data_IF_778641418390
#
_entry.id   IF_778641418390
#
_cell.length_a   1.000
_cell.length_b   1.000
_cell.length_c   1.000
_cell.angle_alpha   90.00
_cell.angle_beta   90.00
_cell.angle_gamma   90.00
#
_symmetry.space_group_name_H-M   'P 1'
#
loop_
_entity.id
_entity.type
_entity.pdbx_description
1 polymer ?
#
# COMPACT_ATOMS: atom_id res chain seq x y z
N UNK A 1 -26.67 -14.36 -10.02
CA UNK A 1 -25.22 -13.84 -10.11
C UNK A 1 -24.89 -15.34 -9.36
N UNK A 2 -23.63 -15.57 -9.42
CA UNK A 2 -22.71 -16.40 -8.35
C UNK A 2 -22.24 -15.85 -7.45
N UNK A 3 -21.65 -16.51 -6.43
CA UNK A 3 -20.72 -15.69 -5.73
C UNK A 3 -18.95 -17.08 -5.14
N UNK A 4 -18.64 -15.67 -4.91
CA UNK A 4 -17.26 -16.44 -5.17
C UNK A 4 -16.23 -15.94 -4.05
N UNK A 5 -15.76 -17.02 -3.17
CA UNK A 5 -14.65 -16.68 -2.52
C UNK A 5 -12.99 -16.77 -3.13
N UNK A 6 -12.10 -15.72 -2.87
CA UNK A 6 -11.21 -15.61 -3.44
C UNK A 6 -10.24 -15.40 -2.59
N UNK A 7 -8.55 -15.81 -2.75
CA UNK A 7 -7.22 -15.59 -1.56
C UNK A 7 -6.92 -14.63 -2.05
N UNK A 8 -6.20 -13.50 -2.11
CA UNK A 8 -5.15 -13.17 -2.52
C UNK A 8 -3.97 -13.51 -0.86
N UNK A 9 -2.50 -13.55 -1.44
CA UNK A 9 -1.49 -13.85 -1.28
C UNK A 9 -0.85 -12.80 0.33
N UNK A 10 -0.33 -13.20 0.75
CA UNK A 10 0.45 -12.85 2.25
C UNK A 10 1.02 -10.76 1.78
N UNK A 11 1.15 -10.34 0.48
CA UNK A 11 1.69 -9.09 -0.08
C UNK A 11 0.75 -8.00 0.33
N UNK A 12 0.13 -7.05 1.21
CA UNK A 12 -0.61 -6.31 0.90
C UNK A 12 -0.47 -5.62 -0.01
N UNK A 13 0.46 -5.19 -0.90
CA UNK A 13 0.62 -4.46 -2.24
C UNK A 13 -0.11 -5.24 -3.07
N UNK A 14 -0.19 -6.30 -3.02
CA UNK A 14 -0.70 -7.23 -4.01
C UNK A 14 -2.51 -6.53 -3.69
N UNK A 15 -3.21 -6.71 -2.33
CA UNK A 15 -4.24 -6.23 -2.08
C UNK A 15 -4.94 -4.77 -2.07
N UNK A 16 -3.80 -4.16 -2.13
CA UNK A 16 -3.54 -2.63 -2.50
C UNK A 16 -3.65 -2.27 -3.96
N UNK A 17 -3.53 -3.05 -4.74
CA UNK A 17 -3.20 -3.56 -6.58
C UNK A 17 -4.24 -3.46 -7.01
N UNK A 18 -5.13 -4.23 -6.06
CA UNK A 18 -6.64 -4.54 -6.78
C UNK A 18 -7.46 -3.76 -6.00
N UNK A 19 -7.84 -2.75 -5.31
CA UNK A 19 -8.16 -1.85 -4.71
C UNK A 19 -8.07 -0.89 -5.57
N UNK A 20 -6.48 0.04 -5.72
CA UNK A 20 -6.84 1.23 -6.71
C UNK A 20 -7.01 0.64 -8.12
N UNK A 21 -6.56 -0.75 -8.57
CA UNK A 21 -6.79 -1.34 -9.80
C UNK A 21 -8.64 -1.51 -10.33
N UNK A 22 -8.98 -1.30 -9.02
CA UNK A 22 -10.42 -2.02 -9.61
C UNK A 22 -10.44 -3.04 -10.24
N UNK A 23 -9.42 -4.53 -9.63
CA UNK A 23 -9.69 -5.52 -9.66
C UNK A 23 -9.13 -6.70 -8.81
N UNK A 24 -9.34 -7.57 -9.67
CA UNK A 24 -8.88 -9.39 -8.96
C UNK A 24 -7.93 -9.39 -9.95
N UNK A 25 -6.98 -10.33 -9.50
CA UNK A 25 -5.55 -11.08 -10.28
C UNK A 25 -5.60 -12.47 -9.52
N UNK A 26 -4.49 -13.42 -10.37
CA UNK A 26 -4.69 -15.10 -10.08
C UNK A 26 -3.49 -14.90 -10.60
N UNK A 27 -2.41 -16.00 -10.64
CA UNK A 27 -0.91 -16.17 -10.78
C UNK A 27 0.24 -16.12 -9.77
N UNK A 28 1.39 -15.67 -10.30
CA UNK A 28 2.62 -15.15 -9.95
C UNK A 28 3.85 -15.92 -10.34
N UNK A 29 4.78 -15.90 -9.58
CA UNK A 29 6.21 -16.37 -9.97
C UNK A 29 6.21 -17.93 -9.88
N UNK A 30 6.49 -19.02 -10.50
CA UNK A 30 6.26 -20.21 -10.22
C UNK A 30 5.10 -20.64 -9.93
N UNK A 31 3.64 -20.06 -10.48
CA UNK A 31 2.28 -20.51 -11.01
C UNK A 31 1.99 -20.37 -11.80
N UNK A 32 0.59 -20.74 -12.24
CA UNK A 32 0.15 -21.27 -13.45
C UNK A 32 0.22 -20.18 -14.60
N UNK A 33 1.28 -19.02 -14.77
CA UNK A 33 0.83 -17.54 -15.57
C UNK A 33 1.61 -18.52 -16.62
N UNK A 34 2.40 -19.08 -16.97
CA UNK A 34 2.70 -20.02 -18.27
C UNK A 34 1.54 -20.63 -18.95
N UNK A 35 0.16 -20.67 -18.64
CA UNK A 35 -0.82 -21.11 -19.39
C UNK A 35 -0.74 -20.07 -19.97
N UNK A 36 -0.22 -18.64 -20.12
CA UNK A 36 -1.06 -17.73 -21.02
C UNK A 36 -2.29 -17.22 -20.92
N UNK A 37 -2.78 -16.68 -22.40
CA UNK A 37 -4.01 -16.09 -22.23
C UNK A 37 -4.89 -17.27 -22.27
N UNK A 38 -6.08 -17.36 -21.67
CA UNK A 38 -6.85 -18.51 -21.26
C UNK A 38 -8.24 -18.02 -21.91
N UNK A 39 -8.66 -17.08 -23.14
CA UNK A 39 -9.41 -16.49 -23.60
C UNK A 39 -9.84 -17.34 -24.97
N UNK A 40 -10.89 -17.62 -25.27
CA UNK A 40 -11.41 -18.62 -26.23
C UNK A 40 -10.91 -20.10 -26.27
N UNK A 41 -10.65 -20.58 -25.30
CA UNK A 41 -9.80 -22.01 -25.09
C UNK A 41 -11.13 -22.91 -24.84
N UNK A 42 -10.75 -23.63 -25.58
CA UNK A 42 -11.63 -24.80 -25.11
C UNK A 42 -11.05 -26.38 -24.01
N UNK A 43 -11.92 -26.52 -23.14
CA UNK A 43 -11.59 -27.07 -21.86
C UNK A 43 -10.48 -28.57 -22.53
N UNK A 44 -10.96 -28.85 -23.93
CA UNK A 44 -10.16 -29.69 -24.37
C UNK A 44 -8.69 -29.57 -24.38
N UNK A 45 -8.13 -28.24 -24.75
CA UNK A 45 -7.58 -27.44 -25.54
C UNK A 45 -6.44 -27.14 -23.68
N UNK A 46 -7.19 -26.49 -23.09
CA UNK A 46 -6.69 -26.12 -21.87
C UNK A 46 -6.23 -27.66 -21.01
N UNK A 47 -6.77 -28.60 -20.90
CA UNK A 47 -6.03 -29.67 -20.66
C UNK A 47 -4.68 -29.88 -20.99
N UNK A 48 -4.27 -29.90 -22.82
CA UNK A 48 -3.59 -30.11 -23.29
C UNK A 48 -2.16 -29.02 -22.99
N UNK A 49 -2.68 -28.33 -22.76
CA UNK A 49 -1.80 -27.04 -22.30
C UNK A 49 -1.37 -27.66 -20.68
N UNK A 50 -2.20 -27.68 -19.74
CA UNK A 50 -1.75 -27.99 -18.46
C UNK A 50 -0.88 -29.21 -18.42
N UNK A 51 -1.41 -30.19 -18.82
CA UNK A 51 -0.61 -31.24 -18.69
C UNK A 51 0.89 -31.60 -19.34
N UNK A 52 0.71 -30.85 -20.51
CA UNK A 52 2.26 -29.89 -21.12
C UNK A 52 3.07 -29.23 -20.03
N UNK A 53 2.21 -28.75 -19.14
CA UNK A 53 3.34 -27.72 -18.02
C UNK A 53 3.61 -28.47 -17.13
N UNK A 54 2.39 -29.33 -16.37
CA UNK A 54 2.54 -30.40 -15.37
C UNK A 54 4.05 -31.25 -15.20
N UNK A 55 4.35 -31.83 -16.94
CA UNK A 55 5.37 -32.41 -17.40
C UNK A 55 6.73 -31.99 -16.88
N UNK A 56 6.85 -30.49 -17.24
CA UNK A 56 7.65 -29.74 -16.99
C UNK A 56 8.08 -29.07 -15.26
N UNK A 57 7.25 -29.40 -14.62
CA UNK A 57 7.03 -28.52 -13.45
C UNK A 57 6.33 -29.29 -12.05
N UNK A 58 7.48 -30.18 -11.50
CA UNK A 58 6.86 -31.34 -10.63
C UNK A 58 6.49 -31.26 -9.72
N UNK A 59 5.88 -30.08 -9.10
CA UNK A 59 5.22 -29.19 -7.93
C UNK A 59 3.92 -29.12 -8.86
N UNK A 60 3.94 -29.47 -9.82
CA UNK A 60 2.16 -28.56 -11.00
C UNK A 60 1.24 -29.60 -10.51
N UNK A 61 0.41 -29.73 -10.12
CA UNK A 61 -0.79 -30.25 -9.89
C UNK A 61 -2.13 -30.19 -10.67
N UNK A 62 -3.18 -31.08 -11.34
CA UNK A 62 -4.09 -30.84 -11.92
C UNK A 62 -5.21 -30.11 -11.40
N UNK A 63 -4.91 -30.63 -10.14
CA UNK A 63 -6.20 -29.42 -9.21
C UNK A 63 -5.92 -27.72 -8.99
N UNK A 64 -4.64 -27.98 -8.89
CA UNK A 64 -4.09 -26.22 -8.41
C UNK A 64 -4.23 -25.80 -10.16
N UNK A 65 -4.00 -26.20 -10.89
CA UNK A 65 -4.41 -25.32 -12.15
C UNK A 65 -6.12 -24.63 -12.40
N UNK A 66 -6.99 -25.84 -12.06
CA UNK A 66 -8.57 -25.71 -12.15
C UNK A 66 -8.85 -24.37 -11.79
N UNK A 67 -8.26 -23.59 -10.33
CA UNK A 67 -8.72 -22.17 -10.29
C UNK A 67 -8.59 -20.92 -11.15
N UNK A 68 -7.82 -21.31 -12.62
CA UNK A 68 -7.34 -20.54 -13.57
C UNK A 68 -8.31 -21.08 -14.66
N UNK A 69 -8.69 -21.88 -14.49
CA UNK A 69 -10.15 -22.34 -15.44
C UNK A 69 -11.02 -21.79 -15.27
N UNK A 70 -11.57 -21.50 -13.63
CA UNK A 70 -12.69 -21.26 -13.41
C UNK A 70 -12.55 -19.83 -13.32
N UNK A 71 -11.18 -19.18 -12.73
CA UNK A 71 -11.39 -18.12 -12.86
C UNK A 71 -11.72 -16.92 -14.72
N UNK A 72 -11.23 -17.58 -15.40
CA UNK A 72 -11.41 -17.13 -16.77
C UNK A 72 -12.37 -17.59 -17.49
N UNK A 73 -13.00 -18.58 -17.34
CA UNK A 73 -14.03 -19.37 -17.79
C UNK A 73 -15.14 -19.14 -17.22
N UNK A 74 -15.35 -19.64 -15.80
CA UNK A 74 -16.38 -19.83 -15.31
C UNK A 74 -17.06 -18.60 -14.27
N UNK A 75 -16.25 -17.67 -13.89
CA UNK A 75 -16.82 -16.50 -13.43
C UNK A 75 -17.45 -15.32 -14.29
N UNK A 76 -18.30 -14.95 -14.30
CA UNK A 76 -18.80 -13.94 -14.76
C UNK A 76 -19.52 -12.15 -14.47
N UNK A 77 -19.35 -11.81 -15.50
CA UNK A 77 -19.75 -10.30 -14.59
C UNK A 77 -21.06 -10.21 -14.13
N UNK A 78 -20.99 -9.36 -13.29
CA UNK A 78 -22.27 -9.03 -12.28
C UNK A 78 -22.53 -10.13 -10.80
N UNK A 79 -21.05 -11.33 -11.04
CA UNK A 79 -20.88 -12.09 -10.46
C UNK A 79 -20.26 -11.44 -8.74
N UNK A 80 -20.61 -11.81 -7.63
CA UNK A 80 -20.14 -11.11 -6.59
C UNK A 80 -18.94 -11.83 -5.96
N UNK A 81 -17.63 -11.25 -5.43
CA UNK A 81 -16.35 -12.02 -4.89
C UNK A 81 -16.01 -11.17 -3.72
N UNK A 82 -15.57 -12.37 -3.02
CA UNK A 82 -14.95 -12.00 -1.07
C UNK A 82 -13.59 -12.13 -1.34
N UNK A 83 -12.85 -11.02 -1.44
CA UNK A 83 -11.49 -11.46 -1.19
C UNK A 83 -11.31 -11.24 0.85
N UNK A 84 -9.96 -12.25 0.52
CA UNK A 84 -9.68 -12.99 1.71
C UNK A 84 -8.21 -12.98 1.82
N UNK A 85 -7.75 -12.93 2.88
CA UNK A 85 -6.31 -13.36 3.99
C UNK A 85 -6.43 -14.89 4.87
N UNK A 86 -5.75 -14.90 4.83
CA UNK A 86 -6.07 -16.12 6.22
C UNK A 86 -7.54 -16.05 6.59
N UNK A 87 -8.09 -15.93 7.99
CA UNK A 87 -9.16 -15.75 8.47
C UNK A 87 -10.04 -14.25 8.05
N UNK A 88 -9.86 -13.64 7.27
CA UNK A 88 -9.99 -12.31 6.78
C UNK A 88 -10.27 -11.66 6.38
N UNK A 89 -11.56 -11.29 6.09
CA UNK A 89 -12.27 -10.81 4.27
C UNK A 89 -11.68 -9.71 4.62
N UNK A 90 -10.78 -8.76 3.24
CA UNK A 90 -10.25 -7.53 3.41
C UNK A 90 -11.30 -6.70 2.22
N UNK A 91 -12.31 -7.15 1.59
CA UNK A 91 -13.07 -6.37 0.71
C UNK A 91 -13.96 -7.59 -0.37
N UNK A 92 -15.21 -6.69 -0.54
CA UNK A 92 -15.79 -7.46 -0.95
C UNK A 92 -16.40 -6.39 -2.57
N UNK A 93 -16.70 -7.21 -3.35
CA UNK A 93 -16.93 -6.41 -4.89
C UNK A 93 -17.80 -7.42 -5.61
N UNK A 94 -18.07 -6.53 -6.98
CA UNK A 94 -18.58 -7.55 -7.90
C UNK A 94 -18.11 -7.44 -8.99
N UNK A 95 -17.74 -8.63 -9.98
CA UNK A 95 -17.23 -8.45 -11.32
C UNK A 95 -18.03 -7.99 -12.00
N UNK A 96 -16.95 -6.59 -12.72
CA UNK A 96 -17.54 -5.63 -13.58
C UNK A 96 -16.83 -5.84 -15.52
N UNK A 97 -16.24 -6.71 -15.54
CA UNK A 97 -16.19 -6.78 -16.50
C UNK A 97 -15.92 -8.42 -17.05
N UNK A 98 -15.25 -8.61 -18.38
CA UNK A 98 -14.58 -10.07 -18.66
C UNK A 98 -12.86 -10.28 -17.97
N UNK A 99 -13.22 -11.32 -18.23
CA UNK A 99 -11.53 -12.04 -17.90
C UNK A 99 -10.49 -11.23 -19.34
N UNK A 100 -9.08 -10.85 -18.49
CA UNK A 100 -8.06 -10.64 -19.48
C UNK A 100 -6.86 -11.28 -19.21
N UNK A 101 -6.23 -11.73 -20.27
CA UNK A 101 -5.14 -11.39 -19.64
C UNK A 101 -3.72 -10.73 -19.64
N UNK A 102 -3.34 -10.57 -18.54
CA UNK A 102 -1.45 -9.03 -18.88
C UNK A 102 -0.83 -9.90 -18.99
N UNK A 103 -0.03 -9.22 -20.28
CA UNK A 103 1.20 -10.56 -20.72
C UNK A 103 2.34 -9.47 -19.63
N UNK A 104 3.49 -10.51 -19.19
CA UNK A 104 4.76 -9.83 -18.74
C UNK A 104 4.23 -8.65 -17.60
N UNK A 105 3.44 -9.13 -16.76
CA UNK A 105 2.96 -8.84 -15.16
C UNK A 105 2.96 -10.20 -14.65
N UNK A 106 3.46 -10.45 -13.33
CA UNK A 106 3.24 -11.69 -12.76
C UNK A 106 1.52 -11.48 -11.90
N UNK A 107 0.86 -12.38 -11.63
CA UNK A 107 -0.66 -12.08 -11.28
C UNK A 107 -0.89 -11.94 -12.91
N UNK A 108 -0.89 -12.58 -14.34
CA UNK A 108 -1.55 -12.18 -15.14
C UNK A 108 -2.83 -12.29 -15.64
N UNK A 109 -3.59 -13.15 -14.98
CA UNK A 109 -4.95 -13.58 -14.90
C UNK A 109 -5.86 -12.63 -14.38
N UNK A 110 -6.59 -11.89 -15.13
CA UNK A 110 -7.43 -10.45 -14.43
C UNK A 110 -8.85 -10.17 -14.33
N UNK A 111 -9.20 -9.73 -13.60
CA UNK A 111 -10.73 -9.39 -13.93
C UNK A 111 -10.70 -7.82 -13.04
N UNK A 112 -11.48 -7.37 -13.88
CA UNK A 112 -12.18 -6.16 -13.65
C UNK A 112 -13.52 -6.19 -12.23
N UNK A 113 -13.36 -5.54 -11.50
CA UNK A 113 -14.00 -5.86 -10.17
C UNK A 113 -14.51 -3.95 -9.66
N UNK A 114 -16.27 -3.76 -9.37
CA UNK A 114 -16.67 -2.76 -8.50
C UNK A 114 -16.18 -3.48 -7.34
N UNK A 115 -16.09 -2.50 -6.41
CA UNK A 115 -15.56 -2.43 -5.09
C UNK A 115 -17.01 -1.90 -4.33
N UNK A 116 -17.61 -2.67 -3.06
CA UNK A 116 -18.73 -2.12 -2.71
C UNK A 116 -18.18 -2.23 -1.10
N UNK A 117 -17.09 -3.20 -0.57
CA UNK A 117 -16.87 -2.89 0.68
C UNK A 117 -15.86 -3.31 0.81
N UNK A 118 -14.67 -2.16 1.23
CA UNK A 118 -13.05 -2.43 1.50
C UNK A 118 -13.04 -2.79 3.34
N UNK A 119 -14.08 -2.92 4.05
CA UNK A 119 -13.99 -2.52 5.91
C UNK A 119 -13.78 -4.34 5.95
N UNK A 120 -11.96 -4.20 6.39
CA UNK A 120 -11.62 -5.42 6.82
C UNK A 120 -12.22 -5.75 7.69
N UNK A 121 -12.77 -7.69 7.55
CA UNK A 121 -13.92 -8.67 8.81
C UNK A 121 -13.21 -10.05 8.96
N UNK A 122 -13.95 -9.89 10.53
CA UNK A 122 -13.13 -11.23 10.87
C UNK A 122 -14.33 -12.09 10.49
N UNK A 123 -13.63 -13.20 9.92
CA UNK A 123 -14.67 -14.59 9.83
C UNK A 123 -14.69 -15.94 10.32
N UNK A 124 -13.17 -15.88 10.94
CA UNK A 124 -12.68 -17.20 11.54
C UNK A 124 -12.79 -18.36 10.44
N UNK A 125 -13.23 -18.26 9.54
CA UNK A 125 -13.47 -19.44 8.94
C UNK A 125 -12.32 -19.84 7.99
N UNK A 126 -11.62 -20.81 8.52
CA UNK A 126 -10.33 -21.72 7.18
C UNK A 126 -10.99 -22.00 6.10
N UNK A 127 -10.54 -21.23 4.97
CA UNK A 127 -10.97 -21.57 3.67
C UNK A 127 -9.94 -22.66 3.04
N UNK A 128 -10.22 -23.45 2.03
CA UNK A 128 -9.32 -24.46 1.76
C UNK A 128 -8.14 -23.64 1.10
N UNK A 129 -7.33 -24.03 0.37
CA UNK A 129 -5.50 -23.65 0.23
C UNK A 129 -6.36 -23.60 -1.41
N UNK A 130 -7.54 -23.44 -2.06
CA UNK A 130 -7.69 -22.92 -3.26
C UNK A 130 -8.09 -21.56 -3.86
N UNK A 131 -7.42 -21.18 -4.56
CA UNK A 131 -7.29 -19.23 -4.59
C UNK A 131 -8.69 -19.03 -4.89
N UNK A 132 -9.49 -19.55 -5.68
CA UNK A 132 -10.51 -19.01 -6.17
C UNK A 132 -11.82 -20.49 -6.22
N UNK A 133 -12.99 -20.21 -5.12
CA UNK A 133 -13.75 -21.22 -4.82
C UNK A 133 -15.17 -20.62 -4.82
N UNK A 134 -16.34 -21.22 -5.81
CA UNK A 134 -17.69 -20.95 -5.86
C UNK A 134 -17.83 -21.22 -4.41
N UNK A 135 -19.03 -20.56 -4.04
CA UNK A 135 -19.02 -20.80 -2.55
C UNK A 135 -20.98 -19.99 -2.69
N UNK A 136 -21.69 -20.61 -1.41
CA UNK A 136 -23.01 -20.27 -1.96
C UNK A 136 -23.55 -18.78 -1.47
N UNK A 137 -24.71 -18.32 -1.71
CA UNK A 137 -25.22 -16.89 -0.86
C UNK A 137 -25.03 -16.62 0.52
N UNK A 138 -25.30 -17.76 0.88
CA UNK A 138 -25.46 -17.97 2.75
C UNK A 138 -24.28 -17.88 3.21
N UNK A 139 -22.86 -18.10 2.40
CA UNK A 139 -21.52 -18.03 3.03
C UNK A 139 -20.93 -16.41 2.82
N UNK A 140 -21.17 -16.41 1.51
CA UNK A 140 -20.92 -14.92 1.09
C UNK A 140 -22.15 -13.81 1.73
N UNK A 141 -22.83 -14.11 1.84
CA UNK A 141 -23.77 -12.83 3.02
C UNK A 141 -23.42 -12.91 4.35
N UNK A 142 -23.06 -14.21 4.79
CA UNK A 142 -22.05 -14.20 6.26
C UNK A 142 -20.46 -13.15 6.33
N UNK A 143 -19.97 -13.79 4.86
CA UNK A 143 -18.44 -13.14 4.68
C UNK A 143 -18.44 -11.61 4.96
N UNK A 144 -19.63 -10.84 3.82
CA UNK A 144 -19.82 -9.30 3.39
C UNK A 144 -19.99 -8.93 4.99
N UNK A 145 -20.94 -9.60 6.00
CA UNK A 145 -21.90 -8.42 6.58
C UNK A 145 -20.82 -9.24 8.37
N UNK A 146 -19.84 -9.93 7.96
CA UNK A 146 -18.98 -10.35 9.36
C UNK A 146 -18.39 -9.11 10.00
N UNK A 147 -18.18 -9.36 11.90
CA UNK A 147 -17.73 -8.22 12.16
C UNK A 147 -16.64 -7.49 11.55
N UNK A 148 -16.67 -5.99 11.52
CA UNK A 148 -15.44 -5.09 11.16
C UNK A 148 -14.55 -5.01 12.00
N UNK A 149 -13.22 -5.05 12.03
CA UNK A 149 -12.00 -5.02 12.28
C UNK A 149 -11.94 -4.23 12.90
N UNK A 150 -11.67 -3.52 14.11
CA UNK A 150 -11.56 -1.81 14.66
C UNK A 150 -10.18 -1.39 13.68
N UNK A 151 -10.55 -0.16 13.08
CA UNK A 151 -9.64 0.42 12.37
C UNK A 151 -8.13 0.83 13.16
N UNK A 152 -7.84 0.88 14.44
CA UNK A 152 -6.32 0.42 15.00
C UNK A 152 -5.87 -0.62 15.20
N UNK A 153 -6.98 -2.11 15.27
CA UNK A 153 -6.42 -3.38 14.64
C UNK A 153 -6.34 -3.35 13.27
N UNK A 154 -6.90 -3.17 12.39
CA UNK A 154 -6.47 -3.21 10.83
C UNK A 154 -5.21 -2.28 10.48
N UNK A 155 -4.89 -1.31 11.64
CA UNK A 155 -3.79 -0.66 11.02
C UNK A 155 -2.20 -0.76 11.53
N UNK A 156 -2.56 -1.78 13.30
CA UNK A 156 -1.77 -2.30 13.69
C UNK A 156 -1.10 -3.93 12.88
N UNK A 157 -2.07 -4.76 12.26
CA UNK A 157 -1.81 -5.33 11.34
C UNK A 157 -1.23 -4.97 10.01
N UNK A 158 -1.44 -4.08 9.47
CA UNK A 158 -0.87 -3.42 8.44
C UNK A 158 0.38 -2.57 8.87
N UNK A 159 0.87 -2.61 9.55
CA UNK A 159 1.98 -1.80 10.33
C UNK A 159 3.25 -2.96 10.42
N UNK A 160 2.47 -4.49 10.55
CA UNK A 160 3.12 -5.35 11.11
C UNK A 160 3.55 -6.29 9.94
N UNK A 161 2.57 -6.14 8.89
CA UNK A 161 2.89 -6.54 7.56
C UNK A 161 4.40 -5.62 6.23
N UNK A 162 4.37 -4.22 7.09
CA UNK A 162 4.58 -3.49 6.70
C UNK A 162 6.30 -3.31 7.47
N UNK A 163 6.10 -4.02 8.58
CA UNK A 163 7.66 -3.78 8.98
C UNK A 163 9.31 -4.55 9.17
N UNK A 164 9.12 -4.43 7.74
CA UNK A 164 10.88 -4.66 7.21
C UNK A 164 11.27 -3.31 6.93
N UNK A 165 11.99 -3.17 7.57
CA UNK A 165 13.06 -1.83 7.83
C UNK A 165 12.55 -0.67 9.04
N UNK A 166 12.76 -1.35 10.49
CA UNK A 166 12.92 -0.21 11.60
C UNK A 166 14.50 -0.48 12.07
N UNK A 167 15.61 -0.13 11.04
CA UNK A 167 16.48 0.75 11.70
C UNK A 167 16.69 2.08 11.27
N UNK A 168 17.83 2.92 11.66
CA UNK A 168 17.62 4.16 11.63
C UNK A 168 17.94 4.50 9.95
N UNK A 169 17.87 3.47 9.07
CA UNK A 169 18.24 3.84 7.14
C UNK A 169 16.37 3.58 6.65
N UNK A 170 16.81 4.69 5.49
CA UNK A 170 15.50 5.12 4.94
C UNK A 170 14.86 3.75 4.34
N UNK A 171 13.66 2.98 4.19
CA UNK A 171 13.23 2.12 3.73
C UNK A 171 13.74 1.95 2.20
N UNK A 172 14.48 0.39 1.72
CA UNK A 172 15.10 0.21 0.49
C UNK A 172 14.47 0.64 -0.53
N UNK A 173 12.31 0.65 -0.45
CA UNK A 173 12.00 0.61 -1.77
C UNK A 173 11.94 2.77 -2.05
N UNK A 174 12.61 3.33 -1.59
CA UNK A 174 12.63 4.49 -1.51
C UNK A 174 13.66 5.05 -2.75
N UNK A 175 14.22 4.15 -2.85
CA UNK A 175 15.17 4.09 -4.09
C UNK A 175 15.04 4.19 -5.10
N UNK A 176 13.72 3.50 -5.22
CA UNK A 176 12.91 3.03 -6.55
C UNK A 176 11.90 4.38 -6.97
N UNK A 177 11.67 5.39 -6.15
CA UNK A 177 10.83 6.61 -6.16
C UNK A 177 11.13 6.98 -7.79
N UNK A 178 12.09 7.63 -7.06
CA UNK A 178 12.72 8.18 -8.78
C UNK A 178 13.52 7.53 -10.00
N UNK A 179 14.09 6.49 -10.22
CA UNK A 179 13.75 5.55 -10.87
C UNK A 179 12.96 5.10 -11.90
N UNK A 180 11.66 5.06 -11.03
CA UNK A 180 10.48 4.37 -11.21
C UNK A 180 9.68 6.05 -12.09
N UNK A 181 9.79 7.17 -11.76
CA UNK A 181 9.21 8.46 -12.09
C UNK A 181 9.66 8.51 -13.56
N UNK A 182 11.57 8.29 -13.39
CA UNK A 182 12.08 8.71 -14.69
C UNK A 182 11.69 8.12 -16.20
N UNK A 183 11.32 6.41 -15.34
CA UNK A 183 11.29 5.87 -16.51
C UNK A 183 9.96 5.90 -17.15
N UNK A 184 8.73 6.07 -16.41
CA UNK A 184 7.20 6.67 -16.84
C UNK A 184 7.49 7.57 -17.60
N UNK A 185 7.97 9.05 -17.18
CA UNK A 185 8.37 10.14 -18.62
C UNK A 185 9.25 9.92 -19.58
N UNK A 186 10.75 8.95 -19.69
CA UNK A 186 10.66 8.54 -20.77
C UNK A 186 10.19 7.55 -21.68
N UNK A 187 9.20 7.07 -21.16
CA UNK A 187 8.21 5.71 -22.26
C UNK A 187 6.77 6.98 -22.39
N UNK A 188 6.64 8.67 -22.16
CA UNK A 188 6.09 9.26 -22.73
C UNK A 188 5.15 9.68 -21.69
N UNK A 189 4.85 9.45 -20.74
CA UNK A 189 4.29 9.77 -19.31
C UNK A 189 3.01 8.78 -18.99
N UNK A 190 3.46 7.47 -19.84
CA UNK A 190 2.38 6.35 -19.75
C UNK A 190 3.10 4.63 -19.67
N UNK A 191 2.54 3.92 -19.03
CA UNK A 191 2.90 2.65 -19.67
C UNK A 191 2.29 1.47 -18.86
N UNK A 192 2.36 -0.16 -19.46
CA UNK A 192 1.70 -0.98 -19.04
C UNK A 192 3.00 -1.30 -17.72
N UNK A 193 2.24 -1.81 -16.55
CA UNK A 193 2.56 -2.36 -15.36
C UNK A 193 3.59 -3.09 -15.68
N UNK A 194 3.40 -4.17 -16.58
CA UNK A 194 4.46 -4.95 -16.92
C UNK A 194 5.80 -4.19 -17.55
N UNK A 195 5.64 -3.77 -18.57
CA UNK A 195 6.81 -2.92 -19.47
C UNK A 195 7.54 -1.92 -18.66
N UNK A 196 6.95 -0.99 -17.58
CA UNK A 196 7.38 -0.48 -16.83
C UNK A 196 8.09 -0.92 -15.66
N UNK A 197 7.68 -2.09 -15.50
CA UNK A 197 8.88 -2.97 -14.18
C UNK A 197 10.28 -3.97 -14.99
N UNK A 198 9.74 -4.14 -16.26
CA UNK A 198 11.38 -4.49 -16.86
C UNK A 198 12.05 -3.11 -17.32
N UNK A 199 11.37 -2.14 -17.84
CA UNK A 199 12.17 -0.78 -17.97
C UNK A 199 12.84 -0.20 -16.96
N UNK A 200 12.02 -0.81 -16.06
CA UNK A 200 13.04 0.18 -14.73
C UNK A 200 14.13 -0.78 -14.09
N UNK A 201 13.68 -2.17 -13.96
CA UNK A 201 15.25 -3.02 -14.33
C UNK A 201 16.24 -2.82 -14.96
N UNK A 202 16.04 -2.45 -15.93
CA UNK A 202 17.10 -2.75 -16.88
C UNK A 202 17.90 -0.84 -16.62
N UNK A 203 16.81 -0.27 -16.71
CA UNK A 203 17.78 1.00 -15.99
C UNK A 203 18.97 0.92 -15.32
N UNK A 204 18.33 -0.02 -13.69
CA UNK A 204 19.16 -0.34 -12.71
C UNK A 204 20.38 -1.43 -13.24
N UNK A 205 19.87 -2.34 -14.33
CA UNK A 205 20.74 -3.12 -14.34
C UNK A 205 22.31 -2.49 -15.16
N UNK A 206 21.74 -1.10 -15.45
CA UNK A 206 22.96 -0.34 -16.35
C UNK A 206 24.10 0.20 -15.25
N UNK A 207 23.91 0.23 -14.09
CA UNK A 207 24.42 1.11 -13.34
C UNK A 207 24.88 -0.24 -12.38
N UNK A 208 25.08 -1.40 -12.18
CA UNK A 208 25.96 -2.74 -11.31
C UNK A 208 25.91 -3.47 -12.14
N UNK A 209 26.89 -4.10 -12.14
CA UNK A 209 27.61 -5.12 -12.84
C UNK A 209 26.69 -6.54 -12.32
N UNK A 210 26.26 -7.34 -13.28
CA UNK A 210 25.19 -8.18 -12.71
C UNK A 210 25.10 -9.59 -12.49
N UNK A 211 24.62 -10.04 -11.24
CA UNK A 211 24.51 -11.46 -11.01
C UNK A 211 23.35 -12.10 -11.52
N UNK A 212 23.40 -13.22 -11.98
CA UNK A 212 21.98 -13.68 -12.74
C UNK A 212 20.65 -13.35 -12.37
N UNK A 213 19.66 -13.36 -12.89
CA UNK A 213 18.64 -12.85 -11.92
C UNK A 213 18.10 -14.23 -11.94
N UNK A 214 17.44 -13.97 -10.49
CA UNK A 214 16.92 -15.03 -9.68
C UNK A 214 15.21 -14.40 -8.58
N UNK A 215 14.65 -16.25 -9.37
CA UNK A 215 13.49 -15.55 -9.23
C UNK A 215 12.86 -14.82 -7.32
N UNK A 216 13.59 -14.87 -6.65
CA UNK A 216 13.11 -14.19 -5.26
C UNK A 216 14.08 -12.44 -5.35
N UNK A 217 14.96 -12.38 -6.35
CA UNK A 217 15.60 -11.47 -6.47
C UNK A 217 14.56 -10.35 -7.31
N UNK A 218 13.61 -10.77 -8.63
CA UNK A 218 12.76 -10.04 -9.17
C UNK A 218 11.72 -9.99 -8.38
N UNK A 219 11.51 -10.86 -7.75
CA UNK A 219 9.98 -10.67 -6.74
C UNK A 219 10.44 -9.39 -5.33
N UNK A 220 11.22 -9.10 -5.05
CA UNK A 220 11.92 -8.37 -4.03
C UNK A 220 11.87 -6.78 -4.56
N UNK A 221 12.36 -6.61 -6.04
CA UNK A 221 12.49 -5.66 -6.96
C UNK A 221 10.77 -5.35 -7.63
N UNK A 222 9.87 -6.15 -7.94
CA UNK A 222 8.72 -5.53 -8.09
C UNK A 222 8.00 -4.99 -6.47
N UNK A 223 8.33 -6.15 -5.87
CA UNK A 223 7.39 -5.25 -4.35
C UNK A 223 7.93 -3.96 -4.04
N UNK A 224 9.06 -3.33 -4.39
CA UNK A 224 10.04 -2.05 -4.00
C UNK A 224 8.95 -1.66 -5.03
N UNK A 225 8.89 -1.51 -6.52
CA UNK A 225 8.58 -0.73 -7.40
C UNK A 225 7.22 -0.68 -7.23
N UNK A 226 6.02 -1.82 -6.75
CA UNK A 226 4.70 -1.14 -6.17
C UNK A 226 4.32 -0.70 -5.17
N UNK A 227 5.69 -0.67 -3.99
CA UNK A 227 5.61 0.40 -2.90
C UNK A 227 6.00 1.98 -3.51
N UNK A 228 7.03 1.86 -4.36
CA UNK A 228 6.82 2.70 -4.52
C UNK A 228 6.01 3.73 -5.63
N UNK A 229 5.13 2.76 -6.40
CA UNK A 229 4.38 3.22 -7.25
C UNK A 229 3.14 3.89 -6.08
N UNK A 230 3.02 3.38 -5.43
CA UNK A 230 1.73 3.23 -4.43
C UNK A 230 1.97 4.95 -3.76
N UNK A 231 3.41 5.24 -3.31
CA UNK A 231 3.98 6.70 -2.44
C UNK A 231 3.52 7.97 -3.92
N UNK A 232 3.81 7.09 -4.98
CA UNK A 232 4.35 8.54 -6.25
C UNK A 232 2.52 8.72 -6.29
N UNK A 233 1.63 7.88 -6.61
CA UNK A 233 0.27 8.18 -6.30
C UNK A 233 -0.59 8.10 -5.19
N UNK A 234 0.19 8.75 -3.67
CA UNK A 234 -0.29 9.27 -2.78
C UNK A 234 0.51 10.67 -2.81
N UNK A 235 1.50 10.93 -3.65
CA UNK A 235 2.11 12.25 -3.81
C UNK A 235 1.50 12.85 -5.09
N UNK A 236 0.38 12.53 -5.35
CA UNK A 236 -0.58 13.00 -7.00
C UNK A 236 0.66 13.02 -8.34
N UNK A 237 1.30 12.40 -8.08
CA UNK A 237 2.43 12.23 -9.63
C UNK A 237 2.38 11.19 -10.39
N UNK A 238 1.28 10.41 -9.74
CA UNK A 238 0.64 9.09 -10.96
C UNK A 238 -0.76 9.13 -10.74
N UNK A 239 -1.79 8.70 -11.67
CA UNK A 239 -3.01 8.51 -11.64
C UNK A 239 -3.58 7.12 -12.38
N UNK A 240 -4.51 6.07 -11.99
CA UNK A 240 -4.82 4.98 -12.21
C UNK A 240 -6.05 5.07 -13.14
N UNK A 241 -6.19 6.18 -13.98
CA UNK A 241 -7.50 6.32 -14.87
C UNK A 241 -7.63 5.25 -16.19
N UNK A 242 -6.69 4.44 -16.12
CA UNK A 242 -7.13 2.91 -16.95
C UNK A 242 -6.57 1.99 -16.51
N UNK A 243 -7.48 0.99 -15.93
CA UNK A 243 -6.57 -0.27 -15.42
C UNK A 243 -5.86 -0.89 -16.12
N UNK A 244 -4.59 -1.02 -15.17
CA UNK A 244 -3.32 -1.58 -15.53
C UNK A 244 -2.31 -0.96 -16.45
N UNK A 245 -2.54 -0.16 -16.96
CA UNK A 245 -1.39 1.42 -17.02
C UNK A 245 -1.38 2.24 -15.91
N UNK A 246 -0.13 2.64 -15.74
CA UNK A 246 0.47 3.03 -14.75
C UNK A 246 0.85 4.70 -15.45
N UNK A 247 0.28 5.92 -15.65
CA UNK A 247 0.20 7.18 -15.82
C UNK A 247 0.11 8.05 -15.15
N UNK A 248 1.56 8.77 -15.69
CA UNK A 248 1.50 10.21 -14.50
C UNK A 248 1.05 11.30 -14.95
N UNK A 249 0.28 11.95 -13.80
CA UNK A 249 -0.36 13.29 -13.73
C UNK A 249 0.74 14.00 -14.58
N UNK A 250 0.22 16.01 -14.53
CA UNK A 250 0.91 16.64 -15.00
C UNK A 250 1.78 17.30 -14.03
N UNK A 251 1.31 17.27 -13.11
CA UNK A 251 2.67 17.10 -11.51
C UNK A 251 3.68 16.40 -12.58
N UNK A 252 3.45 14.72 -12.34
CA UNK A 252 4.26 13.90 -12.28
C UNK A 252 5.75 13.82 -13.49
N UNK A 253 4.64 14.44 -14.60
CA UNK A 253 5.55 14.44 -15.58
C UNK A 253 6.31 15.78 -15.64
N UNK A 254 6.24 16.86 -14.93
CA UNK A 254 7.34 17.87 -14.79
C UNK A 254 7.96 17.90 -13.51
N UNK A 255 7.96 16.53 -12.55
CA UNK A 255 8.66 16.54 -11.67
C UNK A 255 9.87 15.96 -11.60
N UNK A 256 11.24 16.59 -11.24
CA UNK A 256 12.48 15.51 -11.43
C UNK A 256 12.48 15.38 -9.42
N UNK A 257 12.36 13.89 -9.53
CA UNK A 257 12.44 13.48 -7.82
C UNK A 257 14.35 13.38 -8.09
N UNK A 258 14.86 14.06 -7.20
CA UNK A 258 16.40 13.68 -6.91
C UNK A 258 16.46 12.71 -5.68
N UNK A 259 17.50 12.49 -5.13
CA UNK A 259 17.65 11.38 -4.45
C UNK A 259 17.34 12.54 -2.74
N UNK A 260 17.34 12.87 -2.91
CA UNK A 260 17.10 13.91 -1.26
C UNK A 260 15.62 14.40 -1.43
N UNK A 261 15.09 14.59 -3.20
CA UNK A 261 13.48 14.59 -2.78
C UNK A 261 12.56 13.57 -2.46
N UNK A 262 13.04 12.64 -3.23
CA UNK A 262 12.94 11.06 -2.70
C UNK A 262 12.34 10.72 -1.67
N UNK A 263 13.45 10.99 -0.29
CA UNK A 263 13.12 10.84 1.04
C UNK A 263 12.80 12.16 1.46
N UNK A 264 12.76 13.27 1.14
CA UNK A 264 11.33 14.09 1.86
C UNK A 264 9.85 13.61 1.51
N UNK A 265 9.57 12.83 0.00
CA UNK A 265 8.35 12.37 -0.30
C UNK A 265 8.32 11.42 1.13
N UNK A 266 8.63 10.60 1.25
CA UNK A 266 8.79 9.46 2.06
C UNK A 266 8.35 9.86 3.59
N UNK A 267 8.87 10.81 3.66
CA UNK A 267 9.03 11.28 5.66
C UNK A 267 7.78 12.46 5.43
N UNK A 268 7.36 12.92 4.62
CA UNK A 268 6.17 13.80 3.99
C UNK A 268 4.72 12.98 4.34
N UNK A 269 5.29 11.97 3.52
CA UNK A 269 3.56 11.10 3.07
C UNK A 269 3.61 10.22 4.45
N UNK A 270 4.71 9.87 5.25
CA UNK A 270 4.60 8.98 6.20
C UNK A 270 3.96 10.09 7.29
N UNK A 271 4.22 11.23 7.70
CA UNK A 271 4.04 11.93 8.56
C UNK A 271 2.81 11.82 8.62
N UNK A 272 1.93 12.40 7.40
CA UNK A 272 0.58 12.68 7.16
C UNK A 272 0.25 11.07 7.60
N UNK A 273 0.78 10.37 7.24
CA UNK A 273 -0.06 8.99 7.97
C UNK A 273 0.03 9.12 9.34
N UNK A 274 1.14 9.27 10.01
CA UNK A 274 1.24 9.07 11.55
C UNK A 274 0.40 10.12 12.28
N UNK A 275 0.06 11.32 11.79
CA UNK A 275 -0.78 12.61 11.90
C UNK A 275 -2.39 12.21 11.69
N UNK A 276 -2.69 11.50 10.82
CA UNK A 276 -4.35 11.14 10.59
C UNK A 276 -4.19 10.14 11.54
N UNK A 277 -2.94 9.50 11.80
CA UNK A 277 -3.33 7.94 13.34
C UNK A 277 -3.61 9.10 14.48
N UNK A 278 -2.66 10.21 14.83
CA UNK A 278 -3.22 10.56 15.96
C UNK A 278 -4.61 11.39 16.60
N UNK A 279 -4.62 11.69 14.89
CA UNK A 279 -6.19 12.74 14.64
C UNK A 279 -7.15 11.90 14.78
N UNK A 280 -7.00 10.59 14.24
CA UNK A 280 -7.80 9.35 14.71
C UNK A 280 -8.71 9.07 16.29
N UNK A 281 -7.89 9.32 17.04
CA UNK A 281 -8.46 9.59 18.33
C UNK A 281 -8.84 10.91 19.34
N UNK A 282 -8.56 12.11 18.51
CA UNK A 282 -8.24 13.45 19.01
C UNK A 282 -10.19 14.27 19.10
N UNK A 283 -10.56 14.70 19.58
CA UNK A 283 -11.58 15.64 19.71
C UNK A 283 -11.63 16.74 18.55
N UNK A 284 -12.56 16.71 17.88
CA UNK A 284 -13.15 17.74 17.04
C UNK A 284 -12.60 18.99 16.81
N UNK A 285 -12.50 19.68 17.96
CA UNK A 285 -11.62 21.03 18.36
C UNK A 285 -10.00 20.86 18.06
N UNK A 286 -9.25 19.69 17.88
CA UNK A 286 -7.95 18.84 17.54
C UNK A 286 -7.50 19.11 16.17
N UNK A 287 -9.10 18.39 15.26
CA UNK A 287 -9.02 18.37 14.12
C UNK A 287 -9.25 19.70 13.29
N UNK A 288 -9.86 20.46 13.46
CA UNK A 288 -9.65 22.06 13.43
C UNK A 288 -8.32 23.06 13.48
N UNK A 289 -7.96 22.56 14.41
CA UNK A 289 -7.20 22.79 14.46
C UNK A 289 -5.85 22.48 13.55
N UNK A 290 -5.50 21.62 13.15
CA UNK A 290 -4.97 20.70 12.58
C UNK A 290 -5.35 21.15 10.69
N UNK A 291 -6.39 21.11 10.53
CA UNK A 291 -7.15 21.65 9.43
C UNK A 291 -7.34 23.01 8.68
N UNK A 292 -6.58 23.87 9.33
CA UNK A 292 -6.32 25.29 9.62
C UNK A 292 -5.10 25.77 8.62
N UNK A 293 -5.13 26.08 7.28
CA UNK A 293 -3.87 26.18 6.24
C UNK A 293 -3.79 27.98 7.41
N UNK A 294 -1.99 27.20 8.18
CA UNK A 294 -2.04 28.91 8.18
C UNK A 294 -1.27 29.46 6.73
N UNK A 295 -1.76 30.12 6.44
CA UNK A 295 -1.44 31.09 5.70
C UNK A 295 -0.34 32.21 5.93
N UNK A 296 0.71 31.40 5.72
CA UNK A 296 2.03 32.81 5.99
C UNK A 296 1.71 34.01 4.60
N UNK A 297 0.44 35.14 5.09
CA UNK A 297 0.48 36.15 4.34
C UNK A 297 1.97 37.02 4.19
N UNK A 298 2.73 37.41 3.42
CA UNK A 298 3.79 38.10 3.36
C UNK A 298 3.32 39.31 3.21
N UNK A 299 3.19 39.93 4.22
CA UNK A 299 3.39 41.75 4.37
C UNK A 299 4.36 41.72 3.04
N UNK A 300 4.17 43.41 2.49
CA UNK A 300 5.50 43.60 2.01
C UNK A 300 6.27 44.05 3.42
N UNK A 301 7.40 44.61 3.07
CA UNK A 301 8.28 44.41 4.05
C UNK A 301 8.32 46.05 4.65
N UNK A 302 8.46 46.41 6.11
CA UNK A 302 8.34 47.73 6.27
C UNK A 302 9.70 48.17 6.14
N UNK A 303 9.60 49.84 5.56
CA UNK A 303 10.99 50.36 5.25
C UNK A 303 12.04 50.36 6.51
N UNK A 304 13.24 50.09 6.00
CA UNK A 304 14.37 48.79 6.72
C UNK A 304 15.04 50.29 7.52
N UNK A 305 14.31 51.55 8.23
CA UNK A 305 15.15 52.42 8.72
C UNK A 305 14.03 53.31 10.47
N UNK A 306 13.41 52.11 10.36
CA UNK A 306 12.97 52.57 12.07
C UNK A 306 11.77 51.03 12.61
N UNK A 307 13.08 50.42 12.91
CA UNK A 307 12.53 49.27 13.66
C UNK A 307 13.49 49.52 15.19
N UNK A 308 12.93 49.63 16.32
CA UNK A 308 13.46 49.62 17.75
C UNK A 308 14.21 48.19 17.72
N UNK A 309 15.71 48.48 18.53
CA UNK A 309 16.50 47.49 19.03
C UNK A 309 15.53 46.12 19.41
N UNK A 310 16.37 44.60 18.73
CA UNK A 310 15.30 43.55 19.26
C UNK A 310 15.75 43.89 20.91
N UNK A 311 14.50 43.32 21.75
CA UNK A 311 14.89 42.46 22.71
C UNK A 311 15.57 41.52 23.32
N UNK A 312 16.41 41.72 24.54
CA UNK A 312 17.00 40.47 24.33
C UNK A 312 16.80 39.62 24.30
N UNK A 313 17.55 38.57 24.13
CA UNK A 313 17.08 37.11 24.09
C UNK A 313 16.91 36.61 25.66
N UNK A 314 15.59 36.57 26.23
CA UNK A 314 15.63 36.01 27.86
C UNK A 314 16.55 34.65 27.44
N UNK A 315 18.26 35.46 28.60
CA UNK A 315 18.25 34.28 29.42
C UNK A 315 17.84 33.12 29.98
N UNK A 316 17.95 32.13 29.88
CA UNK A 316 17.14 31.10 30.52
C UNK A 316 17.22 31.38 31.60
N UNK A 317 16.43 31.74 32.46
CA UNK A 317 15.86 31.60 33.97
C UNK A 317 15.39 31.08 34.82
N UNK A 318 15.99 30.44 35.02
CA UNK A 318 15.72 29.42 36.66
C UNK A 318 15.15 28.56 36.51
N UNK A 319 15.14 27.51 37.38
CA UNK A 319 14.23 26.16 37.44
C UNK A 319 13.37 26.95 38.11
N UNK A 320 11.79 26.45 38.18
CA UNK A 320 10.55 26.85 38.67
C UNK A 320 10.92 25.91 40.23
N UNK A 321 10.73 26.34 41.30
CA UNK A 321 10.42 25.74 42.36
C UNK A 321 9.10 25.40 42.13
N UNK A 322 8.97 23.56 42.64
CA UNK A 322 8.13 23.06 43.05
C UNK A 322 7.00 23.61 43.31
N UNK A 323 6.73 23.82 44.37
CA UNK A 323 6.14 24.96 45.39
C UNK A 323 4.81 25.36 44.59
N UNK A 324 5.86 26.48 43.18
CA UNK A 324 5.06 27.36 42.38
C UNK A 324 4.42 26.57 41.93
N UNK A 325 4.70 25.57 41.08
CA UNK A 325 4.46 24.66 39.93
C UNK A 325 2.91 23.76 40.50
N UNK A 326 3.04 23.38 42.22
CA UNK A 326 2.22 23.00 43.22
C UNK A 326 1.13 23.90 42.86
N UNK A 327 1.31 24.96 43.51
CA UNK A 327 0.21 26.20 43.26
C UNK A 327 -0.92 26.29 42.09
N UNK A 328 -0.22 26.46 41.01
CA UNK A 328 -0.12 26.57 39.55
C UNK A 328 -1.40 25.64 39.32
N UNK A 329 -0.92 23.89 39.52
CA UNK A 329 -1.37 22.85 38.49
C UNK A 329 -2.23 22.09 39.58
N UNK A 330 -2.28 22.98 40.96
CA UNK A 330 -2.54 22.23 42.36
C UNK A 330 -3.08 20.73 42.73
N UNK A 331 -1.56 20.25 42.21
CA UNK A 331 -0.68 19.04 41.93
C UNK A 331 -0.20 19.30 43.60
N UNK A 332 0.21 18.08 44.46
CA UNK A 332 0.65 17.87 45.18
C UNK A 332 2.28 18.28 44.84
N UNK A 333 3.34 18.68 45.70
CA UNK A 333 4.30 18.63 45.54
C UNK A 333 5.49 17.84 45.78
N UNK A 334 5.08 16.86 46.35
CA UNK A 334 5.36 15.58 46.56
C UNK A 334 5.48 14.35 45.19
N UNK A 335 4.15 14.86 44.49
CA UNK A 335 3.91 14.03 43.05
C UNK A 335 5.01 14.95 42.10
N UNK A 336 4.76 16.12 41.92
CA UNK A 336 5.84 17.07 41.15
C UNK A 336 7.41 16.55 41.10
N UNK A 337 7.66 16.53 42.56
CA UNK A 337 9.12 16.13 43.04
C UNK A 337 9.65 14.67 42.36
N UNK A 338 8.67 13.64 42.44
CA UNK A 338 8.91 12.67 42.01
C UNK A 338 8.92 12.07 40.29
N UNK A 339 8.19 13.22 39.36
CA UNK A 339 7.80 13.33 38.04
C UNK A 339 9.22 13.91 37.40
N UNK A 340 9.82 15.14 38.41
CA UNK A 340 10.99 15.66 37.82
C UNK A 340 12.32 14.99 38.06
N UNK A 341 12.19 14.39 39.09
CA UNK A 341 13.15 13.18 39.32
C UNK A 341 13.14 12.23 38.74
N UNK A 342 11.92 11.24 38.22
CA UNK A 342 12.41 10.68 37.19
C UNK A 342 12.58 11.20 36.00
N UNK A 343 11.87 12.36 35.58
CA UNK A 343 12.42 12.67 34.19
C UNK A 343 14.24 13.14 34.23
N UNK A 344 14.63 13.80 35.40
CA UNK A 344 16.18 13.67 35.35
C UNK A 344 17.00 12.41 35.28
N UNK A 345 16.15 11.35 35.97
CA UNK A 345 17.09 9.89 35.99
C UNK A 345 16.72 8.68 34.85
N UNK A 346 16.12 9.42 33.65
CA UNK A 346 15.66 8.36 32.83
C UNK A 346 15.06 9.36 31.21
N UNK A 347 14.71 10.19 30.96
CA UNK A 347 14.59 11.02 30.18
C UNK A 347 13.33 11.34 29.64
N UNK A 348 12.16 10.74 30.53
CA UNK A 348 10.98 9.95 29.72
C UNK A 348 9.99 11.32 31.04
N UNK A 349 9.30 12.02 30.28
CA UNK A 349 8.14 12.57 30.91
C UNK A 349 7.10 11.20 31.12
N UNK A 350 6.84 11.58 32.68
CA UNK A 350 5.42 10.55 32.72
C UNK A 350 3.86 11.33 32.64
#
# INVERSE_FOLDING_TARGET
ARYWALAVGADPWVWQEWCEGNMIAIGGPGAWDELGDLTGLTRRDFYRRRDSLIAQHAKWTKRSAEPFWRFARQMQEGDSVAVYHDDRILGVGMLAGPYYFATDVPLGHRRPVEWRDLTPRRHGTAFATSTVMPIDNTLFTALATAPAIAEDEARALAIESNAFDTDKTLPAFVHYLAPLLETLQALGGQGRAGEVLEAVRDRLSDTEPAAAPSPTRTNRLRRHLYRARHYLLRAGLLTTEQHGIWQLTAAGRNTALLAGDAQQLYEEIDYQQQLNASLAGASETVRRLAETPVTYTTAPPPDRAALPTPPLVPTLAERYPLHAVAAATFLPETQLARWVQAIERKGQAI
#
